data_IF_157318726721
#
_entry.id   IF_157318726721
#
_cell.length_a   1.000
_cell.length_b   1.000
_cell.length_c   1.000
_cell.angle_alpha   90.00
_cell.angle_beta   90.00
_cell.angle_gamma   90.00
#
_symmetry.space_group_name_H-M   'P 1'
#
loop_
_entity.id
_entity.type
_entity.pdbx_description
1 polymer ?
#
# COMPACT_ATOMS: atom_id res chain seq x y z
N UNK A 1 -19.27 1.61 20.04
CA UNK A 1 -18.58 0.76 19.67
C UNK A 1 -19.46 -0.59 18.91
N UNK A 2 -19.50 -1.40 19.82
CA UNK A 2 -20.15 -2.71 19.82
C UNK A 2 -21.52 -2.43 18.48
N UNK A 3 -22.48 -1.69 19.01
CA UNK A 3 -23.55 -1.12 17.65
C UNK A 3 -23.01 -0.88 16.39
N UNK A 4 -22.00 -0.39 16.31
CA UNK A 4 -21.37 0.30 15.15
C UNK A 4 -20.60 -0.75 14.06
N UNK A 5 -20.28 -1.86 14.77
CA UNK A 5 -19.36 -3.17 14.40
C UNK A 5 -20.84 -4.21 14.02
N UNK A 6 -22.01 -4.14 14.44
CA UNK A 6 -23.18 -4.81 14.15
C UNK A 6 -23.96 -4.09 12.76
N UNK A 7 -23.75 -2.70 12.70
CA UNK A 7 -24.23 -1.99 11.96
C UNK A 7 -23.41 -2.08 10.73
N UNK A 8 -22.11 -2.10 10.04
CA UNK A 8 -21.31 -2.56 9.35
C UNK A 8 -21.83 -4.01 8.97
N UNK A 9 -21.63 -5.22 9.85
CA UNK A 9 -22.07 -6.59 9.91
C UNK A 9 -23.21 -6.33 8.56
N UNK A 10 -24.40 -5.83 9.36
CA UNK A 10 -25.72 -5.96 8.78
C UNK A 10 -25.62 -5.62 7.34
N UNK A 11 -25.28 -4.53 7.44
CA UNK A 11 -25.14 -3.70 6.07
C UNK A 11 -24.15 -4.80 4.74
N UNK A 12 -22.96 -5.39 5.43
CA UNK A 12 -22.16 -6.09 4.91
C UNK A 12 -23.45 -7.88 4.14
N UNK A 13 -24.13 -8.23 4.49
CA UNK A 13 -24.96 -9.17 4.56
C UNK A 13 -25.93 -9.04 3.77
N UNK A 14 -26.32 -7.56 3.67
CA UNK A 14 -27.41 -7.49 3.04
C UNK A 14 -26.84 -7.16 1.47
N UNK A 15 -25.75 -6.32 1.41
CA UNK A 15 -25.51 -5.59 -0.04
C UNK A 15 -24.35 -6.94 -0.80
N UNK A 16 -23.97 -7.84 -0.07
CA UNK A 16 -23.40 -9.24 -0.61
C UNK A 16 -24.64 -10.34 -0.91
N UNK A 17 -25.58 -10.19 -0.30
CA UNK A 17 -27.40 -10.86 -0.86
C UNK A 17 -27.23 -10.28 -2.02
N UNK A 18 -27.37 -8.90 -2.14
CA UNK A 18 -27.74 -8.16 -3.00
C UNK A 18 -26.86 -8.30 -4.31
N UNK A 19 -25.47 -8.50 -4.63
CA UNK A 19 -24.24 -8.60 -5.24
C UNK A 19 -25.00 -10.00 -6.18
N UNK A 20 -24.65 -10.97 -5.02
CA UNK A 20 -25.38 -12.61 -5.77
C UNK A 20 -26.18 -12.53 -6.20
N UNK A 21 -27.33 -11.57 -6.14
CA UNK A 21 -28.67 -11.78 -6.53
C UNK A 21 -28.33 -10.98 -7.97
N UNK A 22 -28.00 -9.94 -7.62
CA UNK A 22 -28.01 -9.23 -9.80
C UNK A 22 -26.77 -9.89 -10.49
N UNK A 23 -25.40 -10.52 -9.66
CA UNK A 23 -24.37 -11.41 -10.66
C UNK A 23 -24.78 -12.44 -11.15
N UNK A 24 -25.84 -13.17 -10.50
CA UNK A 24 -26.60 -14.49 -11.21
C UNK A 24 -27.62 -13.80 -12.02
N UNK A 25 -28.22 -12.99 -12.05
CA UNK A 25 -28.99 -12.47 -13.34
C UNK A 25 -28.69 -11.88 -14.21
N UNK A 26 -27.10 -11.56 -13.86
CA UNK A 26 -26.66 -10.42 -15.49
C UNK A 26 -25.22 -11.95 -15.66
N UNK A 27 -25.40 -13.02 -15.01
CA UNK A 27 -24.08 -14.25 -15.61
C UNK A 27 -23.37 -13.67 -15.60
N UNK A 28 -22.79 -12.59 -14.40
CA UNK A 28 -21.40 -11.59 -14.46
C UNK A 28 -20.58 -12.77 -13.47
N UNK A 29 -21.16 -13.01 -12.34
CA UNK A 29 -20.56 -14.24 -11.48
C UNK A 29 -20.17 -15.71 -12.06
N UNK A 30 -19.02 -16.71 -12.05
CA UNK A 30 -18.91 -17.68 -11.93
C UNK A 30 -20.28 -18.52 -10.60
N UNK A 31 -19.92 -20.02 -11.09
CA UNK A 31 -20.70 -20.93 -9.47
C UNK A 31 -19.74 -20.27 -8.19
N UNK A 32 -18.37 -20.35 -8.32
CA UNK A 32 -17.25 -20.50 -7.54
C UNK A 32 -17.66 -19.18 -6.61
N UNK A 33 -17.51 -17.81 -7.47
CA UNK A 33 -17.33 -16.98 -6.99
C UNK A 33 -18.76 -16.34 -6.21
N UNK A 34 -19.97 -17.34 -6.73
CA UNK A 34 -21.08 -17.12 -5.58
C UNK A 34 -21.49 -17.83 -4.91
N UNK A 35 -20.77 -18.96 -5.05
CA UNK A 35 -20.40 -19.66 -3.46
C UNK A 35 -19.67 -18.81 -2.79
N UNK A 36 -18.62 -18.32 -2.79
CA UNK A 36 -17.56 -17.77 -1.73
C UNK A 36 -18.80 -16.02 -1.35
N UNK A 37 -19.22 -15.59 -2.14
CA UNK A 37 -20.14 -14.93 -1.73
C UNK A 37 -21.12 -15.25 -0.56
N UNK A 38 -21.86 -16.31 -1.18
CA UNK A 38 -22.73 -17.16 -0.02
C UNK A 38 -22.53 -16.99 1.39
N UNK A 39 -20.98 -17.97 1.19
CA UNK A 39 -20.38 -18.22 2.46
C UNK A 39 -19.98 -16.75 3.62
N UNK A 40 -19.56 -15.75 2.65
CA UNK A 40 -19.01 -14.69 3.31
C UNK A 40 -20.72 -14.25 3.81
N UNK A 41 -21.43 -13.98 3.23
CA UNK A 41 -22.90 -13.13 3.65
C UNK A 41 -23.79 -14.25 5.03
N UNK A 42 -23.21 -15.25 4.78
CA UNK A 42 -23.94 -16.37 5.91
C UNK A 42 -22.70 -16.24 7.24
N UNK A 43 -21.75 -15.98 6.90
CA UNK A 43 -20.21 -15.56 8.22
C UNK A 43 -21.12 -14.23 8.80
N UNK A 44 -21.10 -13.19 7.56
CA UNK A 44 -21.27 -12.02 8.52
C UNK A 44 -22.94 -12.18 9.45
N UNK A 45 -24.05 -13.09 8.88
CA UNK A 45 -24.84 -12.96 9.55
C UNK A 45 -24.73 -13.54 10.88
N UNK A 46 -24.03 -14.82 10.71
CA UNK A 46 -23.79 -15.68 11.75
C UNK A 46 -22.89 -13.95 13.36
N UNK A 47 -22.17 -13.74 12.48
CA UNK A 47 -21.50 -12.54 13.51
C UNK A 47 -22.85 -11.63 13.80
N UNK A 48 -23.23 -11.14 13.32
CA UNK A 48 -24.64 -10.48 14.24
C UNK A 48 -25.41 -10.52 14.57
N UNK A 49 -25.28 -12.21 14.80
CA UNK A 49 -26.43 -13.15 15.93
C UNK A 49 -25.83 -13.06 16.60
N UNK A 50 -24.55 -13.56 16.73
CA UNK A 50 -23.21 -13.79 18.32
C UNK A 50 -23.21 -11.72 18.96
N UNK A 51 -23.65 -11.06 17.92
CA UNK A 51 -23.50 -10.07 19.09
C UNK A 51 -25.22 -9.33 19.42
N UNK A 52 -25.89 -9.60 18.98
CA UNK A 52 -27.80 -9.47 19.10
C UNK A 52 -27.47 -10.66 20.43
N UNK A 53 -27.48 -11.76 20.13
CA UNK A 53 -27.30 -12.83 21.43
C UNK A 53 -26.25 -12.59 22.25
N UNK A 54 -25.27 -11.54 22.43
CA UNK A 54 -24.35 -10.74 23.91
C UNK A 54 -25.57 -9.39 24.37
N UNK A 55 -26.24 -9.15 23.86
CA UNK A 55 -27.26 -8.05 24.32
C UNK A 55 -27.10 -6.96 23.24
N UNK A 56 -26.21 -6.99 21.78
CA UNK A 56 -26.28 -5.75 21.24
C UNK A 56 -27.39 -5.67 20.04
N UNK A 57 -28.12 -4.55 20.63
CA UNK A 57 -28.96 -4.14 19.90
C UNK A 57 -28.48 -3.37 18.89
N UNK A 58 -29.42 -3.87 17.40
CA UNK A 58 -29.20 -2.64 16.18
C UNK A 58 -29.97 -1.58 16.20
N UNK A 59 -28.65 -0.81 15.75
CA UNK A 59 -29.06 0.91 15.07
C UNK A 59 -28.62 0.65 13.92
N UNK A 60 -29.70 1.65 13.00
CA UNK A 60 -29.22 1.64 11.42
C UNK A 60 -27.95 3.06 11.67
N UNK A 61 -28.44 4.24 12.30
CA UNK A 61 -27.95 5.29 12.70
C UNK A 61 -26.43 5.04 13.69
N UNK A 62 -25.70 3.98 14.26
CA UNK A 62 -24.95 4.17 14.86
C UNK A 62 -23.74 4.97 14.80
N UNK A 63 -23.30 5.60 15.23
CA UNK A 63 -22.80 6.47 15.15
C UNK A 63 -20.89 6.08 14.79
N UNK A 64 -19.92 6.32 14.01
CA UNK A 64 -18.58 6.18 14.37
C UNK A 64 -18.26 6.04 15.82
N UNK A 65 -17.18 4.96 16.70
CA UNK A 65 -16.66 5.26 18.51
C UNK A 65 -15.99 6.68 17.92
N UNK A 66 -16.40 7.52 18.72
CA UNK A 66 -15.68 8.86 18.85
C UNK A 66 -14.97 8.55 20.05
N UNK A 67 -13.38 8.78 20.69
CA UNK A 67 -12.76 8.94 21.36
C UNK A 67 -11.75 7.54 21.35
N UNK A 68 -10.70 7.53 22.48
CA UNK A 68 -9.58 6.59 22.43
C UNK A 68 -10.30 4.90 22.36
N UNK A 69 -9.95 4.15 21.34
CA UNK A 69 -10.39 2.44 21.20
C UNK A 69 -8.69 1.73 21.69
N UNK A 70 -9.28 0.64 22.43
CA UNK A 70 -8.55 -0.09 22.84
C UNK A 70 -7.95 -0.48 21.93
N UNK A 71 -6.81 -1.37 22.11
CA UNK A 71 -5.85 -1.96 20.93
C UNK A 71 -6.53 -3.19 20.48
N UNK A 72 -7.33 -3.61 21.45
CA UNK A 72 -8.43 -4.93 20.34
C UNK A 72 -9.62 -4.26 19.51
N UNK A 73 -9.53 -2.94 19.62
CA UNK A 73 -10.92 -2.70 19.37
C UNK A 73 -10.69 -2.22 17.91
N UNK A 74 -9.55 -1.57 18.13
CA UNK A 74 -8.94 -0.13 16.35
C UNK A 74 -9.00 -1.34 15.43
N UNK A 75 -8.82 -2.42 14.85
CA UNK A 75 -9.15 -2.81 13.69
C UNK A 75 -10.39 -3.27 13.59
N UNK A 76 -11.54 -3.90 14.27
CA UNK A 76 -13.02 -3.98 14.04
C UNK A 76 -13.38 -2.84 13.50
N UNK A 77 -12.97 -1.94 14.17
CA UNK A 77 -13.31 -0.78 14.25
C UNK A 77 -13.44 0.01 12.63
N UNK A 78 -11.93 0.38 12.53
CA UNK A 78 -11.67 0.70 11.45
C UNK A 78 -11.84 -0.52 9.82
N UNK A 79 -12.01 -1.72 10.08
CA UNK A 79 -12.61 -2.71 8.85
C UNK A 79 -14.05 -2.42 8.72
N UNK A 80 -14.93 -1.63 9.71
CA UNK A 80 -16.42 -1.54 10.17
C UNK A 80 -17.12 -0.41 9.10
N UNK A 81 -15.90 1.03 9.58
CA UNK A 81 -15.60 2.08 8.95
C UNK A 81 -15.33 2.08 7.50
N UNK A 82 -14.18 1.20 6.58
CA UNK A 82 -13.82 1.06 5.32
C UNK A 82 -15.67 0.47 4.97
N UNK A 83 -15.41 -0.72 5.55
CA UNK A 83 -16.81 -1.20 4.85
C UNK A 83 -18.08 -0.31 4.55
N UNK A 84 -18.29 -0.04 5.86
CA UNK A 84 -19.63 1.65 5.86
C UNK A 84 -19.34 2.66 4.59
N UNK A 85 -18.29 2.95 4.60
CA UNK A 85 -17.67 4.03 3.41
C UNK A 85 -17.67 3.34 1.89
N UNK A 86 -17.59 1.57 2.11
CA UNK A 86 -16.90 1.35 0.36
C UNK A 86 -18.59 0.79 0.33
N UNK A 87 -19.76 0.56 1.07
CA UNK A 87 -20.51 -0.66 0.96
C UNK A 87 -22.01 0.18 1.33
N UNK A 88 -21.93 1.64 1.11
CA UNK A 88 -23.34 2.83 1.10
C UNK A 88 -23.39 2.71 -0.38
N UNK A 89 -23.99 2.27 -0.71
CA UNK A 89 -24.59 2.54 -2.04
C UNK A 89 -25.73 3.51 -1.52
N UNK A 90 -25.49 4.65 -2.02
CA UNK A 90 -26.50 5.63 -2.26
C UNK A 90 -28.32 5.16 -2.90
N UNK A 91 -29.30 5.38 -2.10
CA UNK A 91 -30.51 5.13 -2.82
C UNK A 91 -31.04 6.14 -2.78
N UNK A 92 -30.82 7.52 -3.73
CA UNK A 92 -31.70 8.37 -4.49
C UNK A 92 -31.05 10.03 -4.85
N UNK A 93 -29.33 9.60 -4.67
CA UNK A 93 -28.75 10.86 -4.94
C UNK A 93 -27.76 11.16 -4.99
N UNK A 94 -27.34 10.03 -6.27
CA UNK A 94 -26.14 9.98 -6.51
C UNK A 94 -24.93 10.32 -6.49
N UNK A 95 -24.33 9.90 -5.17
CA UNK A 95 -23.11 10.03 -4.89
C UNK A 95 -23.00 8.91 -4.00
N UNK A 96 -21.99 7.79 -4.97
CA UNK A 96 -21.31 6.62 -4.31
C UNK A 96 -20.49 7.16 -3.32
N UNK A 97 -20.12 6.56 -2.26
CA UNK A 97 -19.59 6.20 -0.64
C UNK A 97 -18.61 6.63 -0.61
N UNK A 98 -17.76 6.96 -1.93
CA UNK A 98 -16.47 7.70 -1.68
C UNK A 98 -16.90 8.60 -3.36
N UNK A 99 -16.64 9.91 -2.89
CA UNK A 99 -17.10 11.00 -4.30
C UNK A 99 -16.18 10.79 -5.29
N UNK A 100 -16.31 11.00 -6.34
CA UNK A 100 -14.77 10.95 -7.25
C UNK A 100 -13.53 11.55 -6.97
N UNK A 101 -14.23 12.82 -6.19
CA UNK A 101 -13.47 13.99 -5.54
C UNK A 101 -12.96 13.39 -4.25
N UNK A 102 -13.01 12.40 -3.96
CA UNK A 102 -11.99 12.00 -2.24
C UNK A 102 -11.11 11.33 -3.09
N UNK A 103 -10.69 10.88 -4.49
CA UNK A 103 -10.09 9.48 -5.20
C UNK A 103 -8.89 10.74 -6.15
N UNK A 104 -8.93 12.04 -5.44
CA UNK A 104 -7.18 12.83 -6.18
C UNK A 104 -6.32 12.01 -6.23
N UNK A 105 -5.39 12.06 -7.13
CA UNK A 105 -4.16 10.88 -7.26
C UNK A 105 -3.46 11.35 -6.03
N UNK A 106 -3.26 12.19 -5.28
CA UNK A 106 -2.39 12.45 -4.13
C UNK A 106 -2.84 11.44 -3.06
N UNK A 107 -4.87 11.54 -3.02
CA UNK A 107 -4.94 10.78 -2.39
C UNK A 107 -4.77 9.29 -2.72
N UNK A 108 -4.98 9.03 -3.72
CA UNK A 108 -4.27 7.98 -4.09
C UNK A 108 -3.01 7.29 -3.95
N UNK A 109 -2.29 8.02 -3.82
CA UNK A 109 -0.77 8.10 -3.75
C UNK A 109 -0.63 7.47 -2.06
N UNK A 110 -1.31 8.86 -1.47
CA UNK A 110 -1.16 8.40 0.30
C UNK A 110 -1.52 7.24 0.68
N UNK A 111 -2.93 6.72 -0.34
CA UNK A 111 -3.38 5.39 0.09
C UNK A 111 -2.46 4.12 -0.25
N UNK A 112 -1.88 4.41 -1.12
CA UNK A 112 -0.63 3.45 -1.96
C UNK A 112 0.34 2.94 -1.08
N UNK A 113 1.22 3.99 -0.41
CA UNK A 113 2.03 4.31 0.64
C UNK A 113 1.97 3.50 1.58
N UNK A 114 0.79 4.10 2.09
CA UNK A 114 0.23 3.32 3.36
C UNK A 114 -0.34 2.03 3.44
N UNK A 115 -0.78 1.23 2.35
CA UNK A 115 -0.90 -0.07 1.70
C UNK A 115 0.07 -0.91 2.39
N UNK A 116 1.53 -0.32 1.34
CA UNK A 116 2.51 -0.87 1.33
C UNK A 116 3.46 -0.98 2.74
N UNK A 117 3.40 0.35 3.32
CA UNK A 117 3.82 0.28 4.72
C UNK A 117 3.24 -1.16 5.51
N UNK A 118 1.89 -0.80 5.25
CA UNK A 118 0.95 -1.81 6.13
C UNK A 118 1.52 -3.39 5.79
N UNK A 119 1.15 -3.97 4.86
CA UNK A 119 1.44 -4.82 4.00
C UNK A 119 2.91 -5.29 4.43
N UNK A 120 4.38 -4.65 4.73
CA UNK A 120 5.48 -4.79 5.17
C UNK A 120 5.50 -5.23 6.70
N UNK A 121 4.82 -4.12 7.26
CA UNK A 121 4.83 -4.57 8.99
C UNK A 121 3.45 -5.61 9.12
N UNK A 122 2.84 -5.79 8.31
CA UNK A 122 2.40 -7.15 9.03
C UNK A 122 2.74 -8.26 8.70
N UNK A 123 3.61 -8.06 7.86
CA UNK A 123 4.53 -9.54 7.40
C UNK A 123 5.66 -10.06 7.52
N UNK A 124 6.16 -8.71 7.21
CA UNK A 124 7.87 -8.67 7.61
C UNK A 124 8.34 -8.81 9.07
N UNK A 125 7.83 -8.14 10.09
CA UNK A 125 7.60 -7.57 11.54
C UNK A 125 8.22 -9.29 11.49
N UNK A 126 7.55 -9.78 12.09
CA UNK A 126 7.26 -11.32 12.68
C UNK A 126 8.00 -12.08 12.10
N UNK A 127 8.65 -11.57 10.86
CA UNK A 127 10.12 -12.35 10.06
C UNK A 127 11.32 -11.85 11.00
N UNK A 128 11.48 -11.17 11.91
CA UNK A 128 12.67 -10.08 12.04
C UNK A 128 13.19 -8.81 11.53
N UNK A 129 12.11 -8.59 10.72
CA UNK A 129 12.43 -7.62 9.97
C UNK A 129 12.07 -6.17 10.42
N UNK A 130 12.99 -5.05 10.52
CA UNK A 130 12.42 -3.80 10.93
C UNK A 130 11.99 -2.70 9.92
N UNK A 131 10.64 -2.46 10.43
CA UNK A 131 9.86 -2.04 9.14
C UNK A 131 9.35 -0.34 9.92
N UNK A 132 9.61 0.35 9.25
CA UNK A 132 9.72 1.56 9.48
C UNK A 132 8.86 2.46 8.11
N UNK A 133 8.11 3.35 8.65
CA UNK A 133 7.41 4.28 7.60
C UNK A 133 8.72 5.56 7.13
N UNK A 134 7.87 6.13 6.81
CA UNK A 134 8.63 7.91 6.03
C UNK A 134 9.95 8.37 6.87
N UNK A 135 11.10 8.19 6.56
CA UNK A 135 12.27 8.77 6.63
C UNK A 135 13.09 9.83 6.12
N UNK A 136 13.64 11.00 6.41
CA UNK A 136 14.24 11.76 5.76
C UNK A 136 15.74 11.46 5.68
N UNK A 137 16.22 11.72 4.61
CA UNK A 137 18.02 11.44 4.37
C UNK A 137 18.51 13.03 4.03
N UNK A 138 19.71 13.39 4.96
CA UNK A 138 20.23 14.47 4.24
C UNK A 138 21.25 14.67 2.96
N UNK A 139 21.20 15.69 2.24
CA UNK A 139 22.13 15.30 1.27
C UNK A 139 23.68 15.58 2.02
N UNK A 140 24.92 14.40 1.45
CA UNK A 140 25.96 14.59 2.25
C UNK A 140 26.90 15.88 1.52
N UNK A 141 26.25 17.10 2.06
CA UNK A 141 27.02 18.54 1.34
C UNK A 141 28.39 18.80 2.45
N UNK A 142 29.75 19.11 1.26
CA UNK A 142 30.93 19.39 1.95
C UNK A 142 30.47 20.94 2.19
N UNK A 143 31.82 21.53 3.52
CA UNK A 143 31.86 22.64 3.77
C UNK A 143 31.74 23.69 2.27
N UNK A 144 31.24 24.56 1.64
CA UNK A 144 31.35 25.48 1.00
C UNK A 144 32.28 26.44 1.01
N UNK A 145 33.56 26.75 0.47
CA UNK A 145 34.43 28.02 0.78
C UNK A 145 33.63 29.31 1.49
N UNK A 146 34.27 30.14 2.37
CA UNK A 146 33.77 30.98 3.00
C UNK A 146 33.19 32.33 1.59
N UNK A 147 34.06 32.21 0.52
CA UNK A 147 33.81 33.01 -0.45
C UNK A 147 32.32 32.41 -1.50
N UNK A 148 32.25 31.34 -1.29
CA UNK A 148 30.50 30.71 -1.88
C UNK A 148 29.25 30.91 -1.05
N UNK A 149 29.82 30.81 0.59
CA UNK A 149 29.11 30.50 1.82
C UNK A 149 27.76 31.79 1.92
N UNK A 150 27.71 32.93 0.53
CA UNK A 150 26.55 33.73 0.77
C UNK A 150 24.50 33.35 1.02
N UNK A 151 24.95 32.24 0.34
CA UNK A 151 23.65 31.65 0.62
C UNK A 151 23.41 30.00 0.96
N UNK A 152 22.53 29.46 1.93
CA UNK A 152 22.47 28.03 2.01
C UNK A 152 21.89 27.03 0.66
N UNK A 153 22.52 26.11 0.07
CA UNK A 153 21.77 25.28 -0.54
C UNK A 153 20.75 25.06 -0.30
N UNK A 154 19.59 25.57 -1.58
CA UNK A 154 18.21 24.93 -1.49
C UNK A 154 17.78 24.08 -2.19
N UNK A 155 18.77 22.76 -1.30
CA UNK A 155 18.30 21.06 -2.13
C UNK A 155 17.12 20.77 -1.87
N UNK A 156 16.58 20.01 -2.33
CA UNK A 156 15.34 19.30 -2.41
C UNK A 156 15.57 18.55 -1.18
N UNK A 157 14.32 18.21 -0.44
CA UNK A 157 14.01 17.28 0.61
C UNK A 157 13.88 15.99 0.57
N UNK A 158 14.97 15.19 0.69
CA UNK A 158 14.76 13.60 0.22
C UNK A 158 14.01 12.48 1.40
N UNK A 159 12.52 12.36 1.17
CA UNK A 159 12.31 11.88 1.84
C UNK A 159 11.60 10.29 1.50
N UNK A 160 11.89 9.22 2.24
CA UNK A 160 11.88 7.96 1.66
C UNK A 160 10.44 7.56 1.78
N UNK A 161 9.38 6.64 1.41
CA UNK A 161 7.59 5.87 1.71
C UNK A 161 8.43 5.27 3.28
N UNK A 162 9.00 4.30 2.66
CA UNK A 162 9.19 2.94 3.55
C UNK A 162 10.88 2.96 3.37
N UNK A 163 10.95 2.58 4.60
CA UNK A 163 12.48 2.09 5.13
C UNK A 163 12.50 0.89 5.97
N UNK A 164 13.28 -0.12 5.40
CA UNK A 164 13.09 -1.61 5.81
C UNK A 164 14.58 -2.33 6.16
N UNK A 165 14.82 -3.21 7.33
CA UNK A 165 15.82 -3.23 7.59
C UNK A 165 15.52 -4.81 8.12
N UNK A 166 16.75 -5.35 7.14
CA UNK A 166 16.45 -7.02 6.95
C UNK A 166 16.91 -7.99 7.99
N UNK A 167 16.79 -9.04 9.09
CA UNK A 167 17.51 -9.76 9.52
C UNK A 167 18.48 -9.70 9.79
N UNK A 168 19.78 -9.67 8.36
CA UNK A 168 21.31 -9.84 7.84
C UNK A 168 21.48 -8.05 8.06
N UNK A 169 20.80 -7.36 8.55
CA UNK A 169 20.80 -6.13 8.91
C UNK A 169 21.07 -5.16 7.46
N UNK A 170 20.73 -5.57 6.48
CA UNK A 170 20.90 -4.78 5.04
C UNK A 170 19.51 -3.74 5.52
N UNK A 171 19.75 -2.44 4.74
CA UNK A 171 19.23 -1.24 4.53
C UNK A 171 18.25 -1.41 3.22
N UNK A 172 16.84 -1.49 2.99
CA UNK A 172 16.06 -1.58 1.79
C UNK A 172 15.68 0.17 2.17
N UNK A 173 15.76 0.75 0.94
CA UNK A 173 15.09 2.07 0.89
C UNK A 173 13.90 1.47 -0.25
N UNK A 174 12.36 2.11 0.10
CA UNK A 174 11.01 2.07 -0.76
C UNK A 174 10.66 3.11 -1.25
N UNK A 175 10.33 3.35 -2.47
CA UNK A 175 9.21 4.40 -2.87
C UNK A 175 8.27 3.99 -3.69
N UNK A 176 7.13 4.37 -3.53
CA UNK A 176 6.24 3.74 -3.68
C UNK A 176 5.36 5.31 -4.72
N UNK A 177 5.15 4.39 -5.93
CA UNK A 177 4.78 5.67 -7.30
C UNK A 177 3.73 5.26 -7.69
N UNK A 178 2.55 6.02 -7.41
CA UNK A 178 1.12 5.72 -8.20
C UNK A 178 1.24 6.07 -9.32
N UNK A 179 1.64 5.50 -10.51
CA UNK A 179 1.78 5.56 -11.93
C UNK A 179 2.45 4.35 -12.31
N UNK A 180 2.90 4.53 -13.74
CA UNK A 180 3.48 3.58 -14.61
C UNK A 180 4.46 3.37 -14.48
N UNK A 181 5.29 2.14 -14.24
CA UNK A 181 7.00 2.06 -13.99
C UNK A 181 7.23 2.26 -15.64
N UNK A 182 7.22 1.51 -16.46
CA UNK A 182 7.42 1.68 -18.20
C UNK A 182 7.14 2.93 -18.77
N UNK A 183 7.58 3.48 -19.92
CA UNK A 183 7.42 4.35 -20.91
C UNK A 183 7.83 3.65 -22.02
N UNK A 184 7.03 3.61 -23.09
CA UNK A 184 6.89 3.20 -24.44
C UNK A 184 8.05 3.83 -25.09
N UNK A 185 8.81 3.07 -25.68
CA UNK A 185 9.66 4.15 -26.57
C UNK A 185 8.90 4.59 -27.91
N UNK A 186 9.45 5.33 -28.42
CA UNK A 186 9.34 6.27 -29.76
C UNK A 186 9.65 5.24 -31.00
N UNK A 187 8.52 4.82 -32.26
CA UNK A 187 8.71 4.17 -32.81
C UNK A 187 8.97 3.17 -33.47
N UNK A 188 8.56 2.02 -32.32
CA UNK A 188 8.63 0.92 -32.23
C UNK A 188 10.08 0.27 -31.14
N UNK A 189 10.34 1.54 -30.65
CA UNK A 189 11.46 1.09 -29.31
C UNK A 189 10.72 0.57 -28.53
N UNK A 190 11.67 -1.01 -28.12
CA UNK A 190 11.34 -1.50 -26.71
C UNK A 190 10.44 -0.44 -25.66
N UNK A 191 9.87 -0.98 -24.74
CA UNK A 191 9.52 -0.36 -23.58
C UNK A 191 10.81 0.00 -22.38
N UNK A 192 10.99 1.09 -22.10
CA UNK A 192 12.01 1.23 -20.88
C UNK A 192 11.36 1.80 -19.66
N UNK A 193 12.03 1.78 -18.82
CA UNK A 193 12.02 2.19 -16.85
C UNK A 193 12.06 3.63 -17.24
N UNK A 194 11.22 4.71 -16.41
CA UNK A 194 11.19 6.02 -16.36
C UNK A 194 12.46 6.02 -15.87
N UNK A 195 13.09 7.18 -16.38
CA UNK A 195 14.44 7.35 -16.07
C UNK A 195 14.05 8.46 -14.44
N UNK A 196 13.60 9.03 -14.67
CA UNK A 196 13.25 9.84 -13.59
C UNK A 196 13.38 9.22 -11.94
N UNK A 197 12.57 7.90 -12.04
CA UNK A 197 12.57 7.54 -10.68
C UNK A 197 13.68 6.32 -10.85
N UNK A 198 14.48 6.26 -11.42
CA UNK A 198 15.79 5.78 -11.54
C UNK A 198 16.96 6.49 -10.49
N UNK A 199 16.92 7.79 -10.97
CA UNK A 199 17.49 8.55 -10.39
C UNK A 199 17.34 8.87 -9.24
N UNK A 200 16.10 9.26 -8.63
CA UNK A 200 15.66 9.43 -7.56
C UNK A 200 16.00 8.21 -6.73
N UNK A 201 15.80 6.78 -6.85
CA UNK A 201 16.13 5.84 -5.89
C UNK A 201 18.03 6.00 -5.86
N UNK A 202 18.18 5.86 -6.40
CA UNK A 202 19.97 5.90 -7.01
C UNK A 202 20.35 7.11 -5.79
N UNK A 203 20.05 8.24 -6.00
CA UNK A 203 20.18 9.28 -5.11
C UNK A 203 19.93 9.11 -3.53
N UNK A 204 18.74 8.59 -3.29
CA UNK A 204 18.86 7.83 -1.92
C UNK A 204 19.34 6.64 -1.55
N UNK A 205 19.55 5.51 -2.17
CA UNK A 205 20.63 4.37 -1.44
C UNK A 205 22.24 4.97 -1.84
N UNK A 206 22.32 6.43 -2.36
CA UNK A 206 23.35 6.57 -2.43
C UNK A 206 24.29 7.70 -1.12
N UNK A 207 22.99 8.80 -0.70
CA UNK A 207 23.17 8.91 0.16
C UNK A 207 22.60 8.86 1.39
N UNK A 208 21.93 7.57 1.74
CA UNK A 208 22.15 6.53 2.69
C UNK A 208 23.01 5.94 3.52
N UNK A 209 24.11 5.53 2.21
CA UNK A 209 25.06 5.03 2.29
C UNK A 209 26.49 5.97 2.86
N UNK A 210 26.33 7.02 2.14
CA UNK A 210 27.54 8.30 3.15
C UNK A 210 27.06 8.85 4.15
N UNK A 211 25.63 8.34 4.43
CA UNK A 211 25.14 8.94 5.98
C UNK A 211 24.40 7.99 6.65
N UNK A 212 24.93 6.54 7.06
CA UNK A 212 24.56 5.16 7.80
C UNK A 212 23.79 5.80 9.01
N UNK A 213 24.46 6.91 9.73
CA UNK A 213 23.74 6.84 10.74
C UNK A 213 22.24 7.78 11.17
N UNK A 214 21.71 8.26 9.71
CA UNK A 214 20.99 9.42 10.18
C UNK A 214 19.67 8.55 10.00
N UNK A 215 19.40 6.94 9.42
CA UNK A 215 18.72 6.04 9.68
C UNK A 215 18.57 5.43 11.40
N UNK A 216 18.24 6.70 12.04
CA UNK A 216 18.28 5.83 13.41
C UNK A 216 17.28 5.01 13.32
N UNK A 217 17.40 3.89 14.01
CA UNK A 217 16.92 2.30 14.02
C UNK A 217 17.18 1.30 13.17
N UNK A 218 18.38 1.76 12.53
CA UNK A 218 19.12 0.99 11.52
C UNK A 218 20.55 1.23 12.04
N UNK A 219 21.03 -0.01 12.72
CA UNK A 219 22.17 0.13 12.89
C UNK A 219 23.10 0.03 12.03
N UNK A 220 24.28 1.00 12.05
CA UNK A 220 25.17 1.30 10.73
C UNK A 220 26.85 0.13 11.06
N UNK A 221 26.26 -1.33 10.57
CA UNK A 221 27.24 -1.98 9.97
C UNK A 221 27.87 -1.58 8.62
N UNK A 222 28.75 -2.33 7.78
CA UNK A 222 29.00 -2.32 6.91
C UNK A 222 28.03 -3.06 5.63
N UNK A 223 27.00 -2.02 5.63
CA UNK A 223 25.78 -2.74 5.89
C UNK A 223 25.36 -2.37 4.04
N UNK A 224 25.36 -2.86 3.26
CA UNK A 224 24.76 -2.96 1.90
C UNK A 224 23.68 -2.08 2.45
N UNK A 225 23.42 -0.77 0.96
CA UNK A 225 22.14 -0.44 0.87
C UNK A 225 21.66 -0.66 -0.12
N UNK A 226 20.16 -0.85 -0.33
CA UNK A 226 19.18 -1.45 -1.64
C UNK A 226 18.28 -0.22 -1.49
N UNK A 227 17.68 -0.40 -3.11
CA UNK A 227 16.82 0.81 -3.22
C UNK A 227 15.79 -0.42 -4.17
N UNK A 228 14.10 -0.20 -3.73
CA UNK A 228 13.38 -0.80 -4.35
C UNK A 228 12.16 0.55 -5.16
N UNK A 229 11.58 0.52 -6.36
CA UNK A 229 10.59 1.63 -6.62
C UNK A 229 10.13 -0.07 -6.45
N UNK A 230 8.21 0.81 -6.29
CA UNK A 230 6.94 0.07 -6.43
C UNK A 230 6.39 0.89 -6.67
N UNK A 231 5.50 0.14 -7.81
CA UNK A 231 4.52 1.17 -9.04
C UNK A 231 3.14 0.43 -9.03
N UNK A 232 2.51 1.18 -9.03
CA UNK A 232 1.02 0.92 -9.04
C UNK A 232 0.84 0.68 -10.53
N UNK A 233 1.21 0.45 -11.59
CA UNK A 233 1.19 -0.48 -12.74
C UNK A 233 2.19 -0.70 -13.80
N UNK A 234 2.17 -1.37 -14.24
CA UNK A 234 3.36 -1.73 -15.51
C UNK A 234 3.55 -0.53 -16.52
N UNK A 235 2.85 0.04 -17.00
CA UNK A 235 2.12 0.80 -17.94
C UNK A 235 2.71 0.31 -19.65
N UNK A 236 2.45 -0.77 -19.95
CA UNK A 236 2.52 -1.67 -21.17
C UNK A 236 1.70 -2.64 -21.22
N UNK A 237 0.99 -2.71 -22.21
CA UNK A 237 -0.02 -3.59 -22.58
C UNK A 237 0.21 -5.05 -21.90
N UNK A 238 -0.93 -5.91 -22.03
CA UNK A 238 -0.41 -7.48 -21.42
C UNK A 238 0.40 -8.11 -21.92
N UNK A 239 0.48 -7.82 -23.60
CA UNK A 239 1.13 -8.82 -24.14
C UNK A 239 2.68 -8.12 -24.57
N UNK A 240 3.12 -7.16 -23.53
CA UNK A 240 4.37 -6.56 -23.61
C UNK A 240 5.62 -7.66 -23.11
N UNK A 241 6.45 -8.68 -23.52
CA UNK A 241 7.43 -9.57 -22.48
C UNK A 241 7.65 -8.61 -21.38
N UNK A 242 7.54 -7.03 -21.20
CA UNK A 242 8.32 -6.31 -20.20
C UNK A 242 8.43 -6.99 -18.70
N UNK A 243 9.41 -7.01 -18.03
CA UNK A 243 8.83 -7.83 -16.63
C UNK A 243 8.20 -6.79 -16.06
N UNK A 244 7.21 -7.11 -15.22
CA UNK A 244 7.06 -6.70 -13.88
C UNK A 244 7.74 -6.91 -13.08
N UNK A 245 8.58 -7.08 -12.61
CA UNK A 245 9.63 -7.23 -11.39
C UNK A 245 10.78 -7.35 -12.06
N UNK A 246 11.69 -6.57 -11.84
CA UNK A 246 13.31 -6.57 -12.31
C UNK A 246 14.07 -6.14 -11.54
N UNK A 247 15.31 -6.53 -11.12
CA UNK A 247 16.26 -6.61 -9.92
C UNK A 247 17.62 -6.09 -10.99
N UNK A 248 18.48 -5.92 -10.28
CA UNK A 248 20.05 -5.72 -10.84
C UNK A 248 20.90 -5.14 -10.06
N UNK A 249 22.33 -5.40 -9.83
CA UNK A 249 23.16 -4.31 -8.60
C UNK A 249 23.64 -3.13 -9.78
N UNK A 250 23.48 -1.92 -8.91
CA UNK A 250 24.18 -0.38 -9.39
C UNK A 250 25.26 -0.19 -8.92
N UNK A 251 26.75 0.44 -8.87
CA UNK A 251 27.71 0.43 -8.16
C UNK A 251 27.79 -0.53 -6.58
N UNK A 252 27.48 -1.84 -6.94
CA UNK A 252 27.25 -2.98 -5.72
C UNK A 252 26.37 -3.28 -4.74
N UNK A 253 24.92 -2.05 -5.00
CA UNK A 253 23.70 -1.86 -4.09
C UNK A 253 22.68 -2.66 -5.31
N UNK A 254 21.85 -3.53 -4.65
CA UNK A 254 20.63 -3.98 -5.50
C UNK A 254 19.87 -3.08 -5.13
N UNK A 255 18.84 -3.04 -6.75
CA UNK A 255 18.09 -2.28 -6.89
C UNK A 255 16.53 -3.29 -7.67
N UNK A 256 15.77 -2.75 -7.48
CA UNK A 256 14.74 -3.19 -8.01
C UNK A 256 13.61 -2.68 -8.47
N UNK A 257 12.64 -2.63 -9.68
CA UNK A 257 11.79 -1.95 -9.92
C UNK A 257 10.58 -3.14 -10.23
N UNK A 258 9.45 -2.53 -9.28
CA UNK A 258 8.43 -3.27 -9.24
C UNK A 258 7.00 -3.03 -9.58
N UNK A 259 6.18 -3.32 -10.43
CA UNK A 259 4.95 -3.13 -10.91
C UNK A 259 3.92 -4.05 -10.51
N UNK A 260 3.06 -3.51 -9.32
CA UNK A 260 2.05 -4.23 -8.83
C UNK A 260 1.12 -4.65 -9.86
N UNK A 261 -0.06 -5.90 -10.15
CA UNK A 261 -1.23 -5.77 -10.41
C UNK A 261 -2.49 -5.23 -9.45
N UNK A 262 -2.65 -4.50 -9.46
CA UNK A 262 -3.60 -3.98 -8.41
C UNK A 262 -5.27 -4.39 -8.92
N UNK A 263 -5.52 -4.86 -10.28
CA UNK A 263 -6.63 -5.46 -10.53
C UNK A 263 -6.35 -7.12 -10.27
N UNK A 264 -5.05 -7.61 -9.58
CA UNK A 264 -5.26 -9.32 -9.29
C UNK A 264 -5.89 -8.86 -7.80
N UNK A 265 -5.77 -10.34 -7.44
CA UNK A 265 -6.34 -10.41 -6.20
C UNK A 265 -5.61 -9.67 -4.71
N UNK A 266 -5.95 -9.61 -3.66
CA UNK A 266 -5.14 -9.28 -2.72
C UNK A 266 -4.30 -10.10 -2.27
N UNK A 267 -4.61 -11.06 -2.40
CA UNK A 267 -2.86 -11.92 -2.19
C UNK A 267 -1.77 -11.91 -3.28
N UNK A 268 -2.41 -11.86 -4.39
CA UNK A 268 -1.47 -11.24 -5.70
C UNK A 268 -0.94 -10.27 -5.07
N UNK A 269 -1.66 -9.42 -5.02
CA UNK A 269 -0.82 -7.92 -4.46
C UNK A 269 0.34 -7.73 -3.40
N UNK A 270 -0.20 -8.87 -2.52
CA UNK A 270 0.62 -8.65 -1.32
C UNK A 270 2.07 -9.99 -1.82
N UNK A 271 1.49 -10.80 -2.38
CA UNK A 271 2.53 -11.56 -2.57
C UNK A 271 3.78 -10.40 -3.64
N UNK A 272 3.72 -10.10 -4.53
CA UNK A 272 4.51 -9.44 -5.29
C UNK A 272 4.61 -7.69 -4.52
N UNK A 273 4.30 -7.53 -3.82
CA UNK A 273 4.67 -6.52 -2.93
C UNK A 273 6.08 -7.29 -1.62
N UNK A 274 5.77 -8.90 -1.45
CA UNK A 274 6.88 -9.03 -0.77
C UNK A 274 8.15 -9.37 -1.94
N UNK A 275 7.73 -9.27 -2.60
CA UNK A 275 8.91 -10.36 -3.78
C UNK A 275 9.36 -8.95 -4.03
N UNK A 276 8.97 -7.63 -4.31
CA UNK A 276 9.63 -6.30 -4.54
C UNK A 276 10.73 -6.05 -4.20
N UNK A 277 10.73 -6.34 -2.73
CA UNK A 277 11.95 -6.45 -1.40
C UNK A 277 12.74 -7.23 -1.22
N UNK A 278 12.67 -8.59 -2.01
CA UNK A 278 13.38 -10.06 -1.65
C UNK A 278 12.99 -10.36 -0.53
N UNK A 279 11.68 -10.70 0.32
CA UNK A 279 11.27 -11.11 1.27
C UNK A 279 9.93 -11.99 0.36
N UNK A 280 10.78 -13.48 0.42
CA UNK A 280 10.35 -14.80 -0.44
C UNK A 280 9.49 -14.87 0.89
N UNK A 281 8.20 -15.74 1.09
CA UNK A 281 7.33 -16.48 2.07
C UNK A 281 7.47 -17.72 2.20
#
# INVERSE_FOLDING_TARGET
MNRYLLRALNRAATTVQAMKKAGQRDGTLTTEQAKDVAALASRARRLCRTLTNAGVHFQADAPEPRGRLSRQDRKPVALASLMLQLLLPDRGTGHAAVKRSDLSEEKLRTLFEAALLGIYRFYLTPQGWQVHGAKDIHWAVDDVSDEAAVHEPALPRMRTDVTLVDPEGRLVIVDAKFTNMAVTGRHGDKPTLKSQYLYQIHSYVTMAQLNPDQLRGVSAGEKKVGGVMVFAALGTEERSEFPRHQEWAMNGHPMAFSALDLMGSARAIRDDALAAVGAGL
#
